data_IF_619843322132
#
_entry.id   IF_619843322132
#
_cell.length_a   1.000
_cell.length_b   1.000
_cell.length_c   1.000
_cell.angle_alpha   90.00
_cell.angle_beta   90.00
_cell.angle_gamma   90.00
#
_symmetry.space_group_name_H-M   'P 1'
#
loop_
_entity.id
_entity.type
_entity.pdbx_description
1 polymer ?
#
# COMPACT_ATOMS: atom_id res chain seq x y z
N UNK A 1 20.12 9.38 8.22
CA UNK A 1 18.70 10.59 7.71
C UNK A 1 17.71 9.51 7.98
N UNK A 2 16.74 9.58 9.19
CA UNK A 2 15.81 8.59 9.52
C UNK A 2 14.83 9.62 8.63
N UNK A 3 13.95 9.59 8.10
CA UNK A 3 12.18 10.39 7.90
C UNK A 3 11.52 8.92 7.35
N UNK A 4 9.80 9.78 7.52
CA UNK A 4 8.98 9.10 7.23
C UNK A 4 8.08 10.16 6.33
N UNK A 5 7.88 10.10 4.90
CA UNK A 5 6.73 11.41 4.31
C UNK A 5 6.15 10.01 3.72
N UNK A 6 4.79 11.00 2.82
CA UNK A 6 4.00 10.90 1.76
C UNK A 6 4.56 11.47 0.37
N UNK A 7 5.16 10.73 -0.63
CA UNK A 7 5.41 11.17 -1.83
C UNK A 7 4.44 10.94 -2.74
N UNK A 8 3.90 12.28 -3.97
CA UNK A 8 3.02 11.81 -5.14
C UNK A 8 3.95 11.35 -6.04
N UNK A 9 3.62 9.80 -6.25
CA UNK A 9 4.70 9.23 -7.65
C UNK A 9 3.79 9.78 -8.71
N UNK A 10 4.85 10.39 -9.90
CA UNK A 10 4.27 10.18 -11.03
C UNK A 10 3.89 9.07 -12.28
N UNK A 11 2.97 9.17 -12.54
CA UNK A 11 2.88 8.33 -13.89
C UNK A 11 3.97 8.02 -14.50
N UNK A 12 4.32 6.86 -14.99
CA UNK A 12 5.28 6.64 -16.29
C UNK A 12 6.47 6.02 -15.63
N UNK A 13 6.89 6.07 -14.50
CA UNK A 13 7.57 5.58 -13.73
C UNK A 13 7.05 4.50 -12.98
N UNK A 14 8.43 3.45 -12.50
CA UNK A 14 8.35 1.92 -11.36
C UNK A 14 8.78 3.10 -10.19
N UNK A 15 8.02 2.27 -9.19
CA UNK A 15 8.14 3.01 -7.84
C UNK A 15 10.08 2.69 -7.14
N UNK A 16 10.44 1.65 -7.75
CA UNK A 16 12.03 1.34 -7.22
C UNK A 16 12.55 2.62 -8.15
N UNK A 17 12.19 3.34 -9.36
CA UNK A 17 12.94 4.31 -9.76
C UNK A 17 12.70 5.56 -9.56
N UNK A 18 11.42 5.23 -9.03
CA UNK A 18 11.10 7.09 -8.00
C UNK A 18 11.62 6.98 -6.93
N UNK A 19 11.82 5.83 -6.08
CA UNK A 19 12.48 6.04 -4.90
C UNK A 19 14.14 5.81 -5.46
N UNK A 20 14.97 5.86 -6.42
CA UNK A 20 16.27 6.07 -6.63
C UNK A 20 16.44 7.42 -7.00
N UNK A 21 15.13 8.02 -7.59
CA UNK A 21 15.56 9.85 -7.60
C UNK A 21 15.16 10.42 -6.03
N UNK A 22 14.35 9.79 -5.13
CA UNK A 22 14.26 10.34 -4.24
C UNK A 22 15.46 10.21 -3.18
N UNK A 23 16.32 8.91 -3.06
CA UNK A 23 17.27 8.90 -2.66
C UNK A 23 18.76 9.92 -3.12
N UNK A 24 18.32 10.33 -4.03
CA UNK A 24 19.57 11.11 -5.08
C UNK A 24 19.11 12.54 -4.70
N UNK A 25 17.99 12.50 -4.77
CA UNK A 25 17.50 14.41 -3.89
C UNK A 25 17.75 14.08 -3.03
N UNK A 26 18.22 13.43 -2.12
CA UNK A 26 18.04 13.75 -0.38
C UNK A 26 19.71 13.02 0.06
N UNK A 27 20.50 12.92 -0.83
CA UNK A 27 21.98 12.11 -0.19
C UNK A 27 21.59 10.70 0.52
N UNK A 28 20.77 10.29 0.02
CA UNK A 28 20.59 9.11 1.42
C UNK A 28 21.02 7.37 0.57
N UNK A 29 21.63 6.89 1.26
CA UNK A 29 21.84 5.25 0.75
C UNK A 29 20.17 4.36 1.13
N UNK A 30 19.81 4.51 2.24
CA UNK A 30 18.80 3.51 3.02
C UNK A 30 17.74 4.25 2.61
N UNK A 31 16.64 3.14 1.63
CA UNK A 31 15.45 4.05 1.64
C UNK A 31 14.25 2.83 1.35
N UNK A 32 13.36 2.93 1.75
CA UNK A 32 11.75 1.79 1.21
C UNK A 32 10.51 2.25 0.75
N UNK A 33 9.86 2.02 0.23
CA UNK A 33 8.09 2.64 0.42
C UNK A 33 7.62 1.41 0.83
N UNK A 34 6.05 1.72 1.19
CA UNK A 34 4.92 1.02 0.95
C UNK A 34 4.27 0.73 -0.25
N UNK A 35 3.71 -0.34 0.04
CA UNK A 35 2.73 -0.83 -1.10
C UNK A 35 2.92 -0.06 -2.93
N UNK A 36 3.40 -1.22 -3.54
CA UNK A 36 4.14 -0.92 -4.72
C UNK A 36 2.82 0.07 -5.72
N UNK A 37 3.28 0.51 -6.29
CA UNK A 37 2.68 1.17 -7.26
C UNK A 37 3.14 0.65 -8.95
N UNK A 38 2.26 0.50 -10.18
CA UNK A 38 2.61 0.22 -11.69
C UNK A 38 2.97 1.08 -12.22
N UNK A 39 3.74 1.02 -13.01
CA UNK A 39 4.57 2.35 -13.69
C UNK A 39 3.64 3.01 -14.63
N UNK A 40 2.06 2.43 -15.00
CA UNK A 40 1.33 3.38 -15.21
C UNK A 40 0.49 4.68 -14.32
N UNK A 41 0.58 4.07 -12.82
CA UNK A 41 -0.16 4.30 -11.74
C UNK A 41 0.95 5.93 -11.19
N UNK A 42 0.15 6.53 -10.69
CA UNK A 42 0.50 7.55 -10.02
C UNK A 42 -0.32 7.61 -8.35
N UNK A 43 0.33 8.69 -7.38
CA UNK A 43 0.05 8.66 -6.45
C UNK A 43 0.40 8.77 -5.32
N UNK A 44 -0.25 8.42 -3.98
CA UNK A 44 0.06 8.40 -2.56
C UNK A 44 1.08 7.44 -2.50
N UNK A 45 3.01 7.43 -1.99
CA UNK A 45 3.91 6.48 -1.98
C UNK A 45 4.72 6.37 -0.73
N UNK A 46 3.86 6.45 0.37
CA UNK A 46 4.56 6.46 1.71
C UNK A 46 6.14 5.59 1.63
N UNK A 47 6.98 7.00 2.00
CA UNK A 47 8.69 6.83 2.02
C UNK A 47 9.14 6.80 2.98
N UNK A 48 10.05 6.29 3.38
CA UNK A 48 10.75 5.78 4.07
C UNK A 48 12.38 5.89 4.34
N UNK A 49 13.45 6.60 4.79
CA UNK A 49 14.46 6.65 4.95
C UNK A 49 15.12 5.96 6.43
N UNK A 50 16.66 5.35 5.64
CA UNK A 50 17.23 4.58 7.32
C UNK A 50 16.73 4.08 7.62
N UNK A 51 16.22 3.62 8.93
CA UNK A 51 16.04 2.34 10.02
C UNK A 51 14.26 3.21 9.59
N UNK A 52 13.73 3.60 9.30
CA UNK A 52 12.24 3.93 9.45
C UNK A 52 11.68 3.20 8.39
N UNK A 53 12.58 2.83 7.05
CA UNK A 53 12.48 1.63 6.49
C UNK A 53 11.66 0.73 6.90
N UNK A 54 11.85 0.31 8.41
CA UNK A 54 11.16 -0.91 8.84
C UNK A 54 9.81 -0.70 9.15
N UNK A 55 9.20 0.32 9.40
CA UNK A 55 8.15 0.79 10.12
C UNK A 55 6.78 0.16 8.73
N UNK A 56 6.97 -0.27 8.07
CA UNK A 56 5.72 0.19 7.15
C UNK A 56 4.51 -1.75 7.99
N UNK A 57 5.57 -2.50 8.39
CA UNK A 57 4.81 -3.66 9.17
C UNK A 57 4.10 -2.96 10.06
N UNK A 58 4.26 -1.69 10.68
CA UNK A 58 3.17 -1.25 11.56
C UNK A 58 2.82 0.00 11.75
N UNK A 59 2.52 0.24 10.65
CA UNK A 59 1.71 1.52 9.85
C UNK A 59 0.23 0.81 9.67
N UNK A 60 -0.60 1.45 10.07
CA UNK A 60 -2.06 0.98 9.61
C UNK A 60 -2.49 1.90 7.82
N UNK A 61 -2.12 1.00 6.80
CA UNK A 61 -2.39 0.98 5.27
C UNK A 61 -3.43 0.36 5.04
N UNK A 62 -4.45 0.48 5.74
CA UNK A 62 -6.17 0.38 4.97
C UNK A 62 -6.94 1.79 5.88
N UNK A 63 -8.04 1.69 4.67
CA UNK A 63 -8.30 1.56 3.08
C UNK A 63 -6.89 2.06 2.50
N UNK A 64 -6.71 1.34 1.08
CA UNK A 64 -6.00 2.39 0.33
C UNK A 64 -7.39 2.53 -0.98
N UNK A 65 -7.32 3.97 -1.29
CA UNK A 65 -7.95 4.82 -2.07
C UNK A 65 -7.42 4.87 -3.21
N UNK A 66 -8.65 4.49 -4.12
CA UNK A 66 -7.68 4.46 -5.81
C UNK A 66 -9.32 5.33 -6.09
N UNK A 67 -8.55 6.45 -7.44
CA UNK A 67 -9.28 6.65 -8.43
C UNK A 67 -8.91 6.11 -9.83
N UNK A 68 -9.72 5.41 -10.44
CA UNK A 68 -9.27 4.94 -12.00
C UNK A 68 -10.11 5.22 -12.95
N UNK A 69 -9.69 5.28 -14.10
CA UNK A 69 -10.03 4.84 -15.32
C UNK A 69 -10.33 3.63 -15.84
N UNK A 70 -11.33 3.70 -16.49
CA UNK A 70 -11.67 2.41 -17.23
C UNK A 70 -11.86 2.26 -18.68
N UNK A 71 -11.03 2.09 -19.34
CA UNK A 71 -11.14 2.16 -21.03
C UNK A 71 -12.63 0.87 -21.55
N UNK A 72 -13.39 0.90 -21.45
CA UNK A 72 -14.00 0.07 -22.48
C UNK A 72 -13.64 -0.66 -23.51
N UNK A 73 -13.65 -1.78 -24.46
CA UNK A 73 -13.74 -2.21 -25.28
C UNK A 73 -11.95 -2.67 -25.66
N UNK A 74 -10.83 -1.67 -25.02
CA UNK A 74 -9.57 -2.18 -24.91
C UNK A 74 -9.16 -3.30 -24.37
N UNK A 75 -8.15 -4.12 -24.63
CA UNK A 75 -8.10 -5.45 -24.27
C UNK A 75 -6.30 -5.13 -23.83
N UNK A 76 -5.43 -5.51 -22.69
CA UNK A 76 -4.32 -5.65 -22.27
C UNK A 76 -3.75 -7.04 -21.56
N UNK A 77 -2.85 -7.46 -21.63
CA UNK A 77 -2.72 -8.96 -20.93
C UNK A 77 -2.17 -8.19 -19.52
N UNK A 78 -1.81 -7.17 -19.24
CA UNK A 78 -0.87 -6.47 -18.17
C UNK A 78 -2.33 -5.75 -17.22
N UNK A 79 -3.53 -5.72 -17.93
CA UNK A 79 -5.04 -4.98 -17.65
C UNK A 79 -4.74 -3.72 -16.83
N UNK A 80 -3.53 -3.22 -18.02
CA UNK A 80 -3.38 -1.72 -18.03
C UNK A 80 -3.37 -0.97 -19.43
N UNK A 81 -2.46 -0.14 -19.47
CA UNK A 81 -2.50 0.66 -20.92
C UNK A 81 -0.94 0.76 -21.47
N UNK A 82 -0.29 -0.35 -20.57
CA UNK A 82 1.01 -0.15 -20.82
C UNK A 82 1.60 -1.53 -22.35
N UNK A 83 0.59 -2.11 -22.67
CA UNK A 83 0.68 -3.51 -23.51
C UNK A 83 -1.15 -4.05 -24.09
N UNK A 84 -1.49 -2.68 -24.95
CA UNK A 84 -2.79 -2.32 -25.62
C UNK A 84 -2.61 -3.43 -26.73
N UNK A 85 -3.53 -4.80 -27.08
CA UNK A 85 -3.53 -5.64 -28.05
C UNK A 85 -4.49 -4.91 -29.05
N UNK A 86 -5.62 -5.01 -28.69
CA UNK A 86 -6.38 -4.96 -29.42
C UNK A 86 -7.75 -3.99 -28.92
N UNK A 87 -8.67 -3.22 -29.40
CA UNK A 87 -9.49 -2.01 -29.28
C UNK A 87 -10.89 -2.34 -30.06
N UNK A 88 -11.57 -2.75 -29.47
CA UNK A 88 -13.04 -3.29 -29.89
C UNK A 88 -14.36 -1.99 -29.83
N UNK A 89 -14.59 -1.68 -30.95
CA UNK A 89 -16.53 -1.32 -30.61
C UNK A 89 -17.42 -1.33 -29.78
N UNK A 90 -17.69 -1.15 -28.83
CA UNK A 90 -18.71 -1.77 -28.02
C UNK A 90 -19.93 -0.19 -28.02
N UNK A 91 -20.83 -0.86 -27.66
CA UNK A 91 -22.24 -0.23 -27.74
C UNK A 91 -22.08 1.06 -26.21
N UNK A 92 -22.66 1.99 -26.14
CA UNK A 92 -22.65 2.43 -24.51
C UNK A 92 -23.23 1.87 -23.87
N UNK A 93 -23.06 1.76 -22.94
CA UNK A 93 -23.91 1.18 -21.34
C UNK A 93 -24.44 2.34 -20.87
N UNK A 94 -25.56 1.79 -20.38
CA UNK A 94 -26.54 3.02 -19.62
C UNK A 94 -25.46 3.12 -18.36
N UNK A 95 -25.85 4.46 -17.69
CA UNK A 95 -25.55 4.53 -16.04
C UNK A 95 -25.97 3.56 -15.17
N UNK A 96 -27.59 3.22 -15.55
CA UNK A 96 -28.10 2.43 -14.36
C UNK A 96 -27.33 0.79 -14.40
N UNK A 97 -27.08 0.87 -15.42
CA UNK A 97 -26.11 -0.54 -15.83
C UNK A 97 -24.54 -0.66 -14.94
N UNK A 98 -24.09 0.46 -15.30
CA UNK A 98 -22.82 0.20 -14.59
C UNK A 98 -23.01 0.69 -13.34
N UNK A 99 -23.98 1.26 -12.43
CA UNK A 99 -24.36 1.59 -11.14
C UNK A 99 -24.30 0.55 -10.41
N UNK A 100 -25.50 -0.36 -11.10
CA UNK A 100 -26.03 -1.87 -10.85
C UNK A 100 -24.53 -2.76 -10.78
N UNK A 101 -23.85 -2.92 -11.34
CA UNK A 101 -22.57 -3.65 -11.50
C UNK A 101 -21.63 -3.40 -10.98
N UNK A 102 -21.21 -2.10 -10.21
CA UNK A 102 -20.76 -1.55 -9.23
C UNK A 102 -21.22 -1.79 -7.86
N UNK A 103 -22.35 -1.59 -7.85
CA UNK A 103 -22.70 -2.25 -6.34
C UNK A 103 -22.55 -3.26 -5.86
N UNK A 104 -22.61 -4.44 -7.13
CA UNK A 104 -22.01 -5.51 -6.82
C UNK A 104 -20.88 -5.74 -6.60
N UNK A 105 -20.01 -4.98 -6.55
CA UNK A 105 -18.43 -5.12 -6.06
C UNK A 105 -18.32 -4.87 -5.17
N UNK A 106 -19.07 -4.39 -4.00
CA UNK A 106 -18.82 -4.25 -2.48
C UNK A 106 -18.50 -5.97 -1.68
N UNK A 107 -17.35 -5.31 -0.63
CA UNK A 107 -17.37 -6.95 -0.07
C UNK A 107 -16.42 -7.43 0.17
N UNK A 108 -16.25 -8.68 -0.11
CA UNK A 108 -15.04 -9.62 -0.19
C UNK A 108 -15.35 -10.21 -1.68
N UNK A 109 -14.09 -10.20 -1.90
CA UNK A 109 -14.22 -10.43 -3.54
C UNK A 109 -13.14 -11.55 -3.84
N UNK A 110 -13.13 -12.75 -3.94
CA UNK A 110 -11.87 -13.44 -4.87
C UNK A 110 -11.56 -13.26 -5.98
N UNK A 111 -10.51 -13.02 -6.02
CA UNK A 111 -9.76 -12.82 -7.64
C UNK A 111 -8.21 -13.71 -7.40
N UNK A 112 -7.53 -13.41 -8.97
CA UNK A 112 -6.33 -14.03 -9.47
C UNK A 112 -5.50 -12.75 -9.53
N UNK A 113 -4.38 -12.76 -8.62
CA UNK A 113 -3.69 -11.36 -9.05
C UNK A 113 -3.03 -11.52 -10.64
N UNK A 114 -2.82 -9.97 -11.03
CA UNK A 114 -2.08 -10.20 -12.20
C UNK A 114 -0.90 -10.37 -12.38
N UNK A 115 -0.33 -11.39 -13.51
CA UNK A 115 0.41 -11.66 -13.81
C UNK A 115 1.67 -11.02 -13.65
N UNK A 116 1.58 -9.83 -13.86
CA UNK A 116 2.33 -8.60 -14.45
C UNK A 116 1.81 -7.80 -13.10
N UNK A 117 2.81 -8.90 -11.80
CA UNK A 117 2.42 -8.25 -9.93
C UNK A 117 3.92 -7.94 -9.76
N UNK A 118 4.11 -7.91 -8.50
CA UNK A 118 5.39 -8.08 -7.48
C UNK A 118 5.51 -9.41 -6.57
N UNK A 119 4.16 -9.86 -6.73
CA UNK A 119 3.89 -11.35 -6.09
C UNK A 119 5.39 -12.41 -6.70
N UNK A 120 5.63 -13.25 -5.80
CA UNK A 120 7.03 -13.96 -5.78
C UNK A 120 6.20 -15.14 -6.25
N UNK A 121 7.34 -15.87 -7.07
CA UNK A 121 6.62 -17.56 -7.52
C UNK A 121 8.38 -18.28 -7.53
N UNK A 122 8.14 -19.14 -6.24
CA UNK A 122 9.38 -19.68 -6.12
C UNK A 122 10.10 -19.14 -6.33
N UNK A 123 10.11 -17.49 -5.55
CA UNK A 123 11.55 -16.48 -5.38
C UNK A 123 11.64 -15.35 -6.43
N UNK A 124 11.03 -15.54 -7.96
CA UNK A 124 11.10 -14.67 -8.75
C UNK A 124 9.46 -14.43 -8.52
N UNK A 125 10.16 -13.19 -8.95
CA UNK A 125 8.70 -12.12 -9.04
C UNK A 125 7.91 -12.07 -10.43
N UNK A 126 6.84 -12.26 -10.36
CA UNK A 126 5.71 -13.20 -10.93
C UNK A 126 6.07 -12.09 -12.25
N UNK A 127 6.08 -10.80 -12.28
CA UNK A 127 6.50 -9.97 -13.56
C UNK A 127 7.47 -10.03 -14.32
N UNK A 128 8.42 -10.64 -14.12
CA UNK A 128 9.92 -10.74 -14.68
C UNK A 128 9.74 -12.35 -15.75
N UNK A 129 8.52 -13.25 -14.99
CA UNK A 129 8.17 -14.24 -15.89
C UNK A 129 7.08 -14.05 -16.75
N UNK A 130 5.88 -13.31 -16.64
CA UNK A 130 5.14 -12.59 -17.76
C UNK A 130 5.58 -11.90 -18.95
N UNK A 131 6.89 -11.33 -18.39
CA UNK A 131 7.62 -10.32 -19.79
C UNK A 131 8.74 -11.21 -20.25
N UNK A 132 9.15 -12.45 -20.06
CA UNK A 132 9.52 -13.56 -20.19
C UNK A 132 8.86 -14.52 -21.27
N UNK A 133 7.57 -14.46 -21.09
CA UNK A 133 6.61 -15.24 -21.74
C UNK A 133 6.61 -16.57 -21.22
N UNK A 134 6.91 -16.74 -19.95
CA UNK A 134 6.75 -17.67 -19.27
C UNK A 134 5.28 -18.15 -18.69
N UNK A 135 4.56 -19.33 -18.30
CA UNK A 135 3.01 -19.41 -17.92
C UNK A 135 3.49 -18.89 -16.75
N UNK A 136 2.18 -18.07 -16.20
CA UNK A 136 2.40 -17.57 -14.64
C UNK A 136 1.13 -18.07 -14.03
N UNK A 137 1.49 -19.00 -13.22
CA UNK A 137 0.13 -19.65 -12.28
C UNK A 137 0.20 -18.68 -10.99
N UNK A 138 -1.10 -18.03 -10.71
CA UNK A 138 -1.40 -17.54 -9.08
C UNK A 138 -1.88 -18.46 -8.80
N UNK A 139 -1.92 -18.40 -7.40
CA UNK A 139 -3.02 -19.02 -6.28
C UNK A 139 -4.18 -17.69 -6.03
N UNK A 140 -5.13 -17.95 -6.14
CA UNK A 140 -7.00 -17.05 -5.54
C UNK A 140 -5.94 -16.40 -4.08
N UNK A 141 -6.75 -15.15 -4.48
CA UNK A 141 -6.72 -14.08 -3.32
C UNK A 141 -7.56 -13.50 -3.43
N UNK A 142 -7.97 -13.31 -2.13
CA UNK A 142 -9.10 -12.30 -1.31
C UNK A 142 -8.73 -11.12 -1.33
N UNK A 143 -9.83 -9.53 -1.80
CA UNK A 143 -9.42 -8.34 -1.33
C UNK A 143 -10.75 -8.14 -0.56
N UNK A 144 -10.99 -6.94 -0.17
CA UNK A 144 -12.40 -6.28 1.09
C UNK A 144 -12.46 -4.81 0.09
N UNK A 145 -13.14 -5.08 -0.82
CA UNK A 145 -13.95 -3.25 -1.19
C UNK A 145 -14.58 -2.78 0.04
N UNK A 146 -14.54 -1.84 0.52
CA UNK A 146 -14.70 -1.30 1.80
C UNK A 146 -15.87 0.04 0.82
N UNK A 147 -15.71 0.54 0.03
CA UNK A 147 -16.67 1.31 -0.85
C UNK A 147 -16.37 1.57 -2.44
N UNK A 148 -17.34 1.41 -3.34
CA UNK A 148 -16.96 1.69 -4.88
C UNK A 148 -18.16 2.60 -5.57
N UNK A 149 -17.27 3.55 -6.08
CA UNK A 149 -18.63 4.45 -6.98
C UNK A 149 -17.90 5.16 -8.31
N UNK A 150 -18.56 4.92 -9.09
CA UNK A 150 -18.91 5.87 -10.75
C UNK A 150 -18.96 6.99 -10.15
N UNK A 151 -17.67 7.84 -10.85
CA UNK A 151 -17.51 9.16 -10.58
C UNK A 151 -18.09 9.96 -12.00
N UNK A 152 -17.47 9.78 -13.16
CA UNK A 152 -17.86 9.90 -14.17
C UNK A 152 -18.06 8.94 -15.40
N UNK A 153 -19.08 9.23 -16.48
CA UNK A 153 -18.75 8.28 -17.85
C UNK A 153 -19.18 9.03 -18.94
N UNK A 154 -18.03 8.77 -20.00
CA UNK A 154 -18.12 9.28 -21.08
C UNK A 154 -17.47 8.02 -22.10
N UNK A 155 -18.40 7.67 -22.81
CA UNK A 155 -17.97 6.51 -23.49
C UNK A 155 -16.97 6.65 -24.35
N UNK A 156 -15.63 5.66 -24.42
CA UNK A 156 -15.83 4.96 -23.89
C UNK A 156 -14.64 4.42 -22.39
N UNK A 157 -15.20 5.58 -21.30
CA UNK A 157 -14.64 5.66 -20.61
C UNK A 157 -15.04 5.89 -19.34
N UNK A 158 -14.80 5.32 -18.36
CA UNK A 158 -15.84 4.81 -16.78
C UNK A 158 -14.27 4.98 -15.82
N UNK A 159 -14.88 6.16 -15.61
CA UNK A 159 -13.96 6.75 -14.17
C UNK A 159 -14.56 6.65 -12.83
N UNK A 160 -13.89 5.37 -11.93
CA UNK A 160 -14.37 5.57 -10.90
C UNK A 160 -13.57 5.76 -9.50
N UNK A 161 -14.01 5.16 -8.65
CA UNK A 161 -13.55 5.62 -7.40
C UNK A 161 -13.51 4.29 -6.61
N UNK A 162 -12.54 3.45 -5.83
CA UNK A 162 -12.62 2.06 -4.99
C UNK A 162 -11.90 2.44 -3.62
N UNK A 163 -11.98 1.96 -2.59
CA UNK A 163 -11.06 1.54 -1.38
C UNK A 163 -11.38 -0.03 -1.11
N UNK A 164 -9.89 -0.37 -1.20
CA UNK A 164 -9.78 -1.28 -1.31
C UNK A 164 -8.62 -2.08 0.36
N UNK A 165 -8.95 -3.39 0.70
CA UNK A 165 -7.76 -3.47 1.65
C UNK A 165 -6.13 -3.55 1.00
N UNK A 166 -5.47 -3.88 1.87
CA UNK A 166 -4.13 -4.50 1.55
C UNK A 166 -3.34 -5.91 0.88
N UNK A 167 -3.31 -5.54 -0.10
CA UNK A 167 -2.75 -6.64 -1.14
C UNK A 167 -4.43 -6.78 -2.26
N UNK A 168 -5.16 -5.93 -2.35
CA UNK A 168 -6.39 -5.60 -2.89
C UNK A 168 -5.80 -5.09 -4.71
N UNK A 169 -6.15 -5.44 -6.20
CA UNK A 169 -5.79 -4.87 -7.36
C UNK A 169 -6.61 -4.20 -7.90
N UNK A 170 -6.38 -2.97 -7.96
CA UNK A 170 -7.41 -2.61 -9.50
C UNK A 170 -7.71 -3.18 -10.11
N UNK A 171 -6.72 -3.65 -10.89
CA UNK A 171 -6.51 -4.31 -12.10
C UNK A 171 -7.43 -5.38 -12.20
N UNK A 172 -7.24 -6.41 -10.76
CA UNK A 172 -8.12 -7.20 -11.24
C UNK A 172 -9.78 -6.78 -10.81
N UNK A 173 -9.56 -5.74 -9.59
CA UNK A 173 -11.26 -5.21 -9.65
C UNK A 173 -11.27 -4.68 -10.82
N UNK A 174 -11.17 -3.84 -11.77
CA UNK A 174 -11.29 -3.71 -13.07
C UNK A 174 -11.74 -4.95 -13.88
N UNK A 175 -11.22 -5.86 -13.50
CA UNK A 175 -11.08 -7.24 -14.60
C UNK A 175 -12.65 -7.80 -14.40
N UNK A 176 -12.83 -7.88 -13.19
CA UNK A 176 -14.30 -8.75 -12.73
C UNK A 176 -15.05 -7.33 -13.08
N UNK A 177 -14.92 -6.05 -12.85
CA UNK A 177 -16.06 -5.26 -13.01
C UNK A 177 -16.47 -5.13 -14.84
N UNK A 178 -15.36 -5.52 -15.10
CA UNK A 178 -15.81 -5.74 -16.92
C UNK A 178 -16.60 -7.09 -17.15
N UNK A 179 -16.04 -8.37 -16.79
CA UNK A 179 -16.58 -9.44 -16.81
C UNK A 179 -18.35 -9.49 -16.23
N UNK A 180 -18.52 -8.35 -15.17
CA UNK A 180 -19.79 -8.63 -14.92
C UNK A 180 -20.87 -7.48 -15.86
N UNK A 181 -20.46 -6.63 -16.73
CA UNK A 181 -20.63 -6.29 -17.75
C UNK A 181 -20.68 -6.85 -18.77
N UNK A 182 -20.23 -8.09 -19.12
CA UNK A 182 -20.50 -8.47 -20.36
C UNK A 182 -19.20 -7.98 -21.35
N UNK A 183 -18.28 -6.89 -21.01
CA UNK A 183 -17.81 -6.37 -22.44
C UNK A 183 -15.91 -6.60 -21.85
N UNK A 184 -15.08 -6.45 -23.03
CA UNK A 184 -13.97 -5.83 -22.26
C UNK A 184 -13.64 -4.91 -22.37
N UNK A 185 -12.21 -5.08 -21.26
CA UNK A 185 -11.75 -2.96 -20.74
C UNK A 185 -10.55 -3.75 -20.35
N UNK A 186 -9.80 -2.17 -19.79
CA UNK A 186 -8.80 -2.64 -19.49
C UNK A 186 -8.24 -0.62 -18.49
N UNK A 187 -7.67 -1.02 -17.58
CA UNK A 187 -7.74 0.52 -16.77
C UNK A 187 -6.49 1.44 -17.97
N UNK A 188 -7.00 2.64 -18.15
CA UNK A 188 -6.07 3.58 -19.01
C UNK A 188 -5.91 4.56 -18.27
N UNK A 189 -5.96 4.51 -17.09
CA UNK A 189 -5.31 5.49 -15.77
C UNK A 189 -5.60 5.01 -14.35
N UNK A 190 -4.81 5.11 -13.50
CA UNK A 190 -4.98 4.61 -12.18
C UNK A 190 -3.72 6.18 -11.45
N UNK A 191 -5.09 6.46 -9.93
CA UNK A 191 -4.01 7.20 -8.85
C UNK A 191 -4.36 6.85 -7.65
N UNK A 192 -3.86 6.34 -6.91
CA UNK A 192 -3.68 6.20 -5.13
C UNK A 192 -3.86 7.53 -4.61
N UNK A 193 -5.20 7.56 -4.13
CA UNK A 193 -5.24 9.07 -3.48
C UNK A 193 -4.85 9.28 -2.03
N UNK A 194 -4.88 7.67 -1.20
CA UNK A 194 -4.28 7.51 0.33
C UNK A 194 -4.17 6.18 0.24
N UNK A 195 -3.51 5.40 1.72
CA UNK A 195 -2.82 4.44 1.88
C UNK A 195 -2.97 4.83 3.55
N UNK A 196 -3.89 4.14 4.19
CA UNK A 196 -4.77 4.23 5.34
C UNK A 196 -5.07 5.66 5.66
N UNK A 197 -4.44 6.32 7.14
CA UNK A 197 -4.30 8.04 7.54
C UNK A 197 -3.62 8.51 6.49
N UNK A 198 -2.86 8.02 5.12
CA UNK A 198 -1.82 9.29 4.24
C UNK A 198 -2.45 9.16 3.54
N UNK A 199 -3.25 10.75 3.18
CA UNK A 199 -3.66 11.05 1.86
C UNK A 199 -3.02 12.58 0.94
N UNK A 200 -2.75 12.13 0.14
CA UNK A 200 -2.19 13.59 -0.19
C UNK A 200 -2.94 14.45 -0.35
N UNK A 201 -3.93 14.64 -0.22
CA UNK A 201 -5.24 16.00 0.21
C UNK A 201 -4.83 16.52 1.08
N UNK A 202 -4.23 15.99 2.49
CA UNK A 202 -4.19 16.01 4.12
C UNK A 202 -2.47 17.49 3.45
N UNK A 203 -2.96 18.32 3.98
CA UNK A 203 -1.60 19.58 3.84
C UNK A 203 -0.42 18.92 5.05
N UNK A 204 -0.83 18.27 5.85
CA UNK A 204 0.27 18.21 6.95
C UNK A 204 1.31 16.59 5.77
N UNK A 205 0.99 16.42 4.85
CA UNK A 205 1.68 15.40 3.91
C UNK A 205 1.83 16.12 2.54
N UNK A 206 2.18 17.76 2.72
CA UNK A 206 2.77 18.67 1.53
C UNK A 206 4.30 18.56 1.42
N UNK A 207 4.15 18.37 0.17
CA UNK A 207 5.50 18.96 0.05
C UNK A 207 7.26 17.80 0.32
N UNK A 208 6.44 16.70 0.45
CA UNK A 208 7.36 15.75 1.09
C UNK A 208 7.94 16.12 2.71
N UNK A 209 6.94 16.50 3.50
CA UNK A 209 7.21 17.15 4.38
C UNK A 209 7.65 16.08 5.71
N UNK A 210 8.31 15.71 6.57
CA UNK A 210 9.14 14.75 7.26
C UNK A 210 8.00 14.79 8.51
N UNK A 211 7.12 13.37 8.51
CA UNK A 211 6.50 13.13 9.57
C UNK A 211 6.86 12.25 10.71
N UNK A 212 6.40 12.81 12.02
CA UNK A 212 6.24 11.76 13.00
C UNK A 212 5.69 10.26 13.00
N UNK A 213 6.62 9.31 12.59
CA UNK A 213 5.91 7.90 12.60
C UNK A 213 5.00 7.83 14.15
N UNK A 214 5.47 7.91 14.77
CA UNK A 214 4.94 7.66 16.24
C UNK A 214 3.21 7.80 15.70
N UNK A 215 3.09 8.65 15.14
CA UNK A 215 1.73 9.67 15.12
C UNK A 215 0.64 8.06 14.04
N UNK A 216 1.46 7.17 13.25
CA UNK A 216 1.41 6.42 12.17
C UNK A 216 1.19 5.15 12.60
N UNK A 217 1.53 5.02 13.76
CA UNK A 217 2.34 3.09 14.37
C UNK A 217 0.35 2.86 14.90
N UNK A 218 0.08 1.64 14.74
CA UNK A 218 -1.40 0.65 15.19
C UNK A 218 -0.51 -0.30 16.68
N UNK A 219 0.07 0.88 17.17
CA UNK A 219 0.28 0.02 17.86
C UNK A 219 -0.24 0.65 19.95
N UNK A 220 -0.38 -0.11 20.46
CA UNK A 220 -0.97 0.39 21.88
C UNK A 220 0.71 0.80 23.10
N UNK A 221 0.81 1.88 23.19
CA UNK A 221 1.26 2.29 24.62
C UNK A 221 1.87 1.43 25.54
N UNK A 222 3.11 0.80 25.56
CA UNK A 222 3.43 -0.04 27.34
C UNK A 222 4.78 0.89 28.33
N UNK A 223 4.60 0.58 29.44
CA UNK A 223 5.45 1.31 29.91
C UNK A 223 5.95 -0.13 31.18
N UNK A 224 7.15 0.54 30.70
CA UNK A 224 8.45 -0.05 31.40
C UNK A 224 9.15 0.19 33.12
N UNK A 225 8.60 -0.61 34.52
CA UNK A 225 9.13 -0.04 35.36
C UNK A 225 10.92 0.13 35.83
N UNK A 226 11.69 -0.67 34.62
CA UNK A 226 12.92 -0.67 35.59
C UNK A 226 13.66 0.52 34.42
N UNK A 227 14.96 0.42 34.58
CA UNK A 227 15.79 1.34 33.95
C UNK A 227 15.72 1.18 32.47
N UNK A 228 15.33 2.55 31.79
CA UNK A 228 15.02 2.94 30.52
C UNK A 228 16.58 2.21 29.61
N UNK A 229 17.38 2.45 30.23
CA UNK A 229 18.66 1.94 30.09
C UNK A 229 18.53 -0.08 29.20
N UNK A 230 18.17 -0.30 30.13
CA UNK A 230 18.01 -1.75 29.70
C UNK A 230 16.93 -1.80 28.84
N UNK A 231 15.91 -1.73 28.72
CA UNK A 231 15.44 -1.37 27.17
C UNK A 231 15.88 -0.73 25.85
N UNK A 232 16.82 0.34 25.90
CA UNK A 232 17.80 0.77 24.93
C UNK A 232 18.82 -0.38 24.30
N UNK A 233 19.31 -0.58 25.54
CA UNK A 233 21.04 -1.99 25.35
C UNK A 233 19.42 -3.48 24.77
N UNK A 234 18.76 -3.50 24.50
CA UNK A 234 17.84 -4.50 24.44
C UNK A 234 17.94 -6.04 25.43
N UNK A 235 17.89 -5.41 26.45
CA UNK A 235 18.46 -6.51 27.59
C UNK A 235 16.93 -7.06 27.46
N UNK A 236 16.75 -8.89 28.23
CA UNK A 236 15.93 -9.34 28.08
C UNK A 236 14.84 -8.90 29.26
N UNK A 237 13.52 -8.37 29.44
CA UNK A 237 12.42 -7.79 29.50
C UNK A 237 11.69 -8.92 30.53
N UNK A 238 10.90 -8.65 31.29
CA UNK A 238 9.75 -10.01 31.97
C UNK A 238 8.57 -9.18 31.94
N UNK A 239 7.24 -9.47 31.09
CA UNK A 239 6.07 -9.33 31.22
C UNK A 239 5.79 -8.61 32.86
N UNK A 240 6.16 -8.98 33.74
CA UNK A 240 5.45 -8.57 35.01
C UNK A 240 6.49 -7.32 35.46
N UNK A 241 7.34 -7.02 34.71
CA UNK A 241 7.73 -5.34 35.09
C UNK A 241 7.22 -4.33 33.35
N UNK A 242 6.10 -4.76 32.74
CA UNK A 242 5.30 -4.15 32.08
C UNK A 242 3.74 -3.71 32.64
N UNK A 243 3.61 -2.64 32.40
CA UNK A 243 2.63 -1.90 32.84
C UNK A 243 1.40 -2.95 31.80
N UNK A 244 1.19 -3.47 31.14
CA UNK A 244 0.51 -4.04 30.06
C UNK A 244 0.89 -5.92 29.91
N UNK A 245 0.31 -6.74 30.49
CA UNK A 245 0.82 -8.37 30.37
C UNK A 245 0.24 -8.84 29.41
N UNK A 246 -0.65 -8.38 28.89
CA UNK A 246 -1.83 -9.15 27.80
C UNK A 246 -0.85 -9.19 26.60
N UNK A 247 -1.37 -10.53 26.00
CA UNK A 247 -0.41 -10.71 24.39
C UNK A 247 -0.74 -10.00 23.42
N UNK A 248 0.30 -9.07 22.67
CA UNK A 248 0.32 -8.04 21.69
C UNK A 248 1.61 -7.76 21.35
N UNK A 249 1.40 -6.80 20.63
CA UNK A 249 2.30 -5.05 19.95
C UNK A 249 2.09 -4.30 20.80
N UNK A 250 3.30 -3.91 21.60
CA UNK A 250 3.30 -2.50 22.14
C UNK A 250 4.50 -1.90 21.43
N UNK A 251 4.30 -0.43 22.04
CA UNK A 251 5.02 0.88 22.07
C UNK A 251 5.94 0.65 23.19
N UNK A 252 7.19 0.91 23.29
CA UNK A 252 8.23 0.83 24.21
C UNK A 252 8.48 2.62 23.93
N UNK A 253 8.28 3.61 24.78
CA UNK A 253 9.18 5.02 24.60
C UNK A 253 9.80 5.47 26.13
N UNK A 254 10.99 5.55 25.67
CA UNK A 254 12.33 5.71 26.55
C UNK A 254 13.18 7.08 26.01
N UNK A 255 12.65 8.10 26.95
CA UNK A 255 13.62 9.42 26.53
C UNK A 255 13.09 9.80 24.85
N UNK A 256 14.24 9.95 23.87
CA UNK A 256 14.18 10.20 22.95
C UNK A 256 14.30 8.65 21.98
N UNK A 257 14.47 7.92 22.50
CA UNK A 257 14.25 6.73 22.10
C UNK A 257 12.56 5.52 21.57
N UNK A 258 12.56 4.76 21.15
CA UNK A 258 11.20 3.75 21.32
C UNK A 258 11.79 3.03 20.72
N UNK A 259 10.77 1.55 21.24
CA UNK A 259 11.04 0.35 21.25
C UNK A 259 9.86 -0.36 20.67
N UNK A 260 9.83 -1.31 20.14
CA UNK A 260 8.59 -2.48 19.62
C UNK A 260 8.60 -3.63 19.94
N UNK A 261 8.37 -3.94 20.89
CA UNK A 261 8.02 -5.72 21.54
C UNK A 261 6.75 -6.25 21.15
N UNK A 262 7.07 -7.49 21.51
CA UNK A 262 5.71 -8.65 21.46
C UNK A 262 5.85 -9.29 22.54
N UNK A 263 4.58 -8.81 23.14
CA UNK A 263 4.71 -10.35 24.21
C UNK A 263 3.46 -11.16 24.11
N UNK A 264 3.96 -12.55 23.76
CA UNK A 264 3.68 -13.73 23.42
C UNK A 264 3.79 -14.54 24.34
N UNK A 265 2.45 -15.45 25.43
CA UNK A 265 2.75 -16.63 26.34
C UNK A 265 3.60 -15.67 27.34
N UNK A 266 3.43 -14.35 27.73
CA UNK A 266 4.33 -13.85 28.86
C UNK A 266 5.81 -13.46 28.44
N UNK A 267 6.45 -14.38 27.19
CA UNK A 267 7.60 -13.88 26.82
C UNK A 267 7.59 -12.24 26.10
N UNK A 268 8.62 -11.83 26.52
CA UNK A 268 8.61 -10.67 25.88
C UNK A 268 9.74 -10.54 24.91
N UNK A 269 9.53 -10.06 23.48
CA UNK A 269 10.35 -10.05 22.71
C UNK A 269 10.47 -8.49 21.84
N UNK A 270 11.93 -8.16 21.50
CA UNK A 270 11.79 -6.97 20.81
C UNK A 270 11.57 -7.49 19.06
N UNK A 271 10.69 -6.18 18.86
CA UNK A 271 10.70 -6.59 17.07
C UNK A 271 11.44 -5.72 16.48
N UNK A 272 11.61 -4.70 17.17
CA UNK A 272 12.42 -3.24 16.88
C UNK A 272 13.04 -2.48 17.92
N UNK A 273 14.52 -1.85 18.15
CA UNK A 273 15.15 -1.65 19.38
C UNK A 273 16.02 -0.35 19.29
N UNK A 274 15.91 0.26 19.92
CA UNK A 274 16.55 1.52 19.78
C UNK A 274 16.06 2.27 18.70
N UNK A 275 15.09 3.20 18.10
CA UNK A 275 14.59 3.61 17.45
C UNK A 275 14.60 5.43 17.87
N UNK A 276 15.64 6.03 17.20
CA UNK A 276 15.58 7.83 17.92
C UNK A 276 14.21 8.23 17.01
N UNK A 277 13.42 9.01 18.01
CA UNK A 277 12.29 9.79 17.80
C UNK A 277 12.96 10.75 16.67
N UNK A 278 12.02 10.78 15.86
CA UNK A 278 12.19 11.91 14.55
C UNK A 278 12.14 13.15 14.99
N UNK A 279 12.87 14.12 15.78
CA UNK A 279 12.63 15.86 15.55
C UNK A 279 13.20 15.93 17.51
N UNK A 280 14.08 15.32 17.90
CA UNK A 280 14.61 15.69 19.19
C UNK A 280 15.02 16.61 18.80
N UNK A 281 14.49 17.71 19.02
CA UNK A 281 14.96 19.11 19.27
C UNK A 281 13.83 19.80 20.05
N UNK A 282 14.19 18.98 21.33
CA UNK A 282 12.98 19.76 22.70
C UNK A 282 14.02 21.41 23.28
#
# INVERSE_FOLDING_TARGET
>A
MNRLFLADKPAGIASNKFLSALKRKYGVKKAGFSGTLDPFASGALIVAFGQYARFFRFLKKEPKVYTATLWLGAQSPSGDNENIERVEQIPPLSREILDAAMAQMRGEIKFIPPAFSAKKIDGVRAYKLARAGEEVSLKESSMRVFGAEILSYAHPFVSFRVALSEGGYVRSFAQILVEKLGVCGTLSALRRESEGSFDLKDPRFADEAALNPLEFLDLQPNFYDGDARDVILGKKLAAKDLASRADGRYLLICGDFYSIIEIDAGEVRYLWNDVPIAGGVF
#
